data_IF_549984816073
#
_entry.id   IF_549984816073
#
_cell.length_a   1.000
_cell.length_b   1.000
_cell.length_c   1.000
_cell.angle_alpha   90.00
_cell.angle_beta   90.00
_cell.angle_gamma   90.00
#
_symmetry.space_group_name_H-M   'P 1'
#
loop_
_entity.id
_entity.type
_entity.pdbx_description
1 polymer ?
2 non-polymer ?
3 non-polymer ?
4 water ?
#
# COMPACT_ATOMS: atom_id res chain seq x y z
N UNK A 1 8.89 -4.17 21.34
CA UNK A 1 9.10 -5.61 21.02
C UNK A 1 9.49 -5.73 19.55
N UNK A 2 10.28 -4.75 19.09
CA UNK A 2 10.59 -4.52 17.69
C UNK A 2 11.85 -5.31 17.31
N UNK A 3 11.80 -6.02 16.18
CA UNK A 3 12.84 -6.95 15.78
C UNK A 3 13.29 -6.68 14.34
N UNK A 4 13.28 -5.40 13.94
CA UNK A 4 13.66 -5.06 12.58
C UNK A 4 15.01 -4.36 12.58
N UNK A 5 15.88 -4.81 11.67
CA UNK A 5 17.17 -4.17 11.48
C UNK A 5 17.00 -3.08 10.41
N UNK A 6 16.73 -1.85 10.87
CA UNK A 6 16.66 -0.68 10.00
C UNK A 6 17.94 -0.48 9.19
N UNK A 7 17.77 -0.07 7.93
CA UNK A 7 18.86 0.39 7.08
C UNK A 7 19.43 1.68 7.66
N UNK A 8 20.76 1.71 7.85
CA UNK A 8 21.46 2.88 8.38
C UNK A 8 21.21 4.09 7.48
N UNK A 9 20.94 3.87 6.19
CA UNK A 9 20.79 4.96 5.25
C UNK A 9 19.37 5.55 5.26
N UNK A 10 18.48 5.08 6.15
CA UNK A 10 17.11 5.57 6.17
C UNK A 10 17.07 7.06 6.48
N UNK A 11 16.27 7.88 5.75
CA UNK A 11 15.47 7.40 4.63
C UNK A 11 16.14 7.38 3.25
N UNK A 12 15.77 6.40 2.43
CA UNK A 12 16.36 6.18 1.12
C UNK A 12 15.86 7.18 0.08
N UNK A 13 14.62 7.66 0.27
CA UNK A 13 13.99 8.58 -0.66
C UNK A 13 13.04 9.49 0.11
N UNK A 14 13.18 10.80 -0.10
CA UNK A 14 12.28 11.80 0.45
C UNK A 14 11.72 12.61 -0.72
N UNK A 15 10.61 13.35 -0.54
CA UNK A 15 10.00 14.10 -1.65
C UNK A 15 10.92 15.03 -2.46
N UNK A 16 11.85 15.69 -1.76
CA UNK A 16 12.74 16.67 -2.37
C UNK A 16 13.77 15.99 -3.29
N UNK A 17 14.02 14.69 -3.09
CA UNK A 17 14.97 13.93 -3.89
C UNK A 17 14.49 13.73 -5.33
N UNK A 18 13.21 14.01 -5.63
CA UNK A 18 12.70 13.79 -6.97
C UNK A 18 12.06 15.06 -7.53
N UNK A 19 12.01 15.14 -8.85
CA UNK A 19 11.28 16.19 -9.55
C UNK A 19 9.83 15.75 -9.69
N UNK A 20 8.89 16.67 -9.43
CA UNK A 20 7.47 16.40 -9.63
C UNK A 20 7.21 15.82 -11.01
N UNK A 21 6.18 14.99 -11.10
CA UNK A 21 5.76 14.34 -12.33
C UNK A 21 4.45 14.90 -12.89
N UNK A 22 3.75 15.73 -12.11
CA UNK A 22 2.58 16.43 -12.64
C UNK A 22 2.90 17.92 -12.76
N UNK A 23 2.40 18.54 -13.85
CA UNK A 23 2.75 19.92 -14.14
C UNK A 23 2.25 20.84 -13.04
N UNK A 24 3.16 21.71 -12.57
CA UNK A 24 2.86 22.80 -11.66
C UNK A 24 2.59 22.27 -10.25
N UNK A 25 2.92 21.01 -9.98
CA UNK A 25 2.71 20.43 -8.66
C UNK A 25 4.06 20.24 -7.99
N UNK A 26 4.03 20.02 -6.67
CA UNK A 26 5.20 19.61 -5.92
C UNK A 26 4.87 18.23 -5.32
N UNK A 27 5.90 17.58 -4.76
CA UNK A 27 5.75 16.25 -4.19
C UNK A 27 5.58 16.39 -2.70
N UNK A 28 4.45 15.89 -2.20
CA UNK A 28 4.14 15.94 -0.78
C UNK A 28 4.67 14.69 -0.10
N UNK A 29 4.49 13.53 -0.74
CA UNK A 29 4.69 12.23 -0.10
C UNK A 29 5.29 11.21 -1.06
N UNK A 30 6.24 10.44 -0.54
CA UNK A 30 6.71 9.21 -1.17
C UNK A 30 6.42 8.07 -0.20
N UNK A 31 5.62 7.08 -0.61
CA UNK A 31 5.24 6.05 0.34
C UNK A 31 4.87 4.72 -0.32
N UNK A 32 4.76 3.70 0.54
CA UNK A 32 4.00 2.48 0.29
C UNK A 32 4.37 1.91 -1.08
N UNK A 33 5.66 1.62 -1.31
CA UNK A 33 6.11 1.14 -2.61
C UNK A 33 5.89 -0.36 -2.79
N UNK A 34 5.52 -0.76 -4.00
CA UNK A 34 5.73 -2.13 -4.39
C UNK A 34 7.22 -2.36 -4.69
N UNK A 35 7.58 -3.64 -4.75
CA UNK A 35 8.97 -4.07 -4.79
C UNK A 35 9.06 -5.28 -5.72
N UNK A 36 9.99 -5.22 -6.68
CA UNK A 36 10.32 -6.37 -7.51
C UNK A 36 11.75 -6.27 -8.03
N UNK A 37 12.22 -7.34 -8.71
CA UNK A 37 13.52 -7.39 -9.37
C UNK A 37 13.33 -7.53 -10.87
N UNK A 38 14.17 -6.82 -11.63
CA UNK A 38 14.03 -6.77 -13.08
C UNK A 38 15.33 -6.22 -13.69
N UNK A 39 15.75 -6.83 -14.82
CA UNK A 39 16.97 -6.50 -15.54
C UNK A 39 18.15 -6.16 -14.60
N UNK A 40 18.36 -6.98 -13.57
CA UNK A 40 19.56 -6.91 -12.76
C UNK A 40 19.47 -5.91 -11.61
N UNK A 41 18.29 -5.29 -11.43
CA UNK A 41 18.14 -4.26 -10.42
C UNK A 41 16.98 -4.58 -9.46
N UNK A 42 17.04 -3.98 -8.27
CA UNK A 42 15.89 -3.84 -7.39
C UNK A 42 15.08 -2.61 -7.81
N UNK A 43 13.75 -2.77 -7.91
CA UNK A 43 12.87 -1.66 -8.26
C UNK A 43 11.84 -1.40 -7.16
N UNK A 44 11.51 -0.12 -6.98
CA UNK A 44 10.35 0.29 -6.21
C UNK A 44 9.31 0.85 -7.17
N UNK A 45 8.05 0.43 -7.01
CA UNK A 45 6.91 1.10 -7.64
C UNK A 45 6.29 2.00 -6.58
N UNK A 46 6.74 3.27 -6.58
CA UNK A 46 6.44 4.22 -5.51
C UNK A 46 5.00 4.72 -5.63
N UNK A 47 4.39 4.98 -4.47
CA UNK A 47 3.25 5.87 -4.44
C UNK A 47 3.80 7.28 -4.30
N UNK A 48 3.46 8.12 -5.29
CA UNK A 48 3.91 9.50 -5.31
C UNK A 48 2.66 10.39 -5.19
N UNK A 49 2.61 11.19 -4.13
CA UNK A 49 1.49 12.10 -3.90
C UNK A 49 1.93 13.54 -4.15
N UNK A 50 1.18 14.22 -5.04
CA UNK A 50 1.50 15.58 -5.46
C UNK A 50 0.28 16.50 -5.29
N UNK A 51 0.55 17.78 -5.06
CA UNK A 51 -0.46 18.84 -5.12
C UNK A 51 0.22 20.18 -5.34
N UNK A 52 -0.56 21.26 -5.58
CA UNK A 52 0.01 22.61 -5.72
C UNK A 52 0.70 23.02 -4.43
N UNK A 53 1.61 23.99 -4.56
CA UNK A 53 2.13 24.74 -3.44
C UNK A 53 0.91 25.28 -2.68
N UNK A 54 0.90 25.07 -1.37
CA UNK A 54 -0.26 25.43 -0.57
C UNK A 54 -0.19 26.92 -0.24
N UNK A 55 -1.33 27.60 -0.36
CA UNK A 55 -1.45 28.99 0.03
C UNK A 55 -2.10 29.05 1.41
N UNK A 56 -1.55 29.93 2.27
CA UNK A 56 -2.13 30.22 3.57
C UNK A 56 -3.66 30.22 3.50
N UNK A 57 -4.26 29.32 4.28
CA UNK A 57 -5.69 29.36 4.59
C UNK A 57 -6.54 28.70 3.52
N UNK A 58 -5.88 27.99 2.59
CA UNK A 58 -6.55 27.32 1.49
C UNK A 58 -6.01 25.90 1.37
N UNK A 59 -6.93 24.93 1.30
CA UNK A 59 -6.60 23.57 0.95
C UNK A 59 -6.82 23.47 -0.56
N UNK A 60 -5.78 23.07 -1.30
CA UNK A 60 -5.94 22.90 -2.73
C UNK A 60 -5.30 21.58 -3.18
N UNK A 61 -5.88 20.97 -4.20
CA UNK A 61 -5.47 19.62 -4.54
C UNK A 61 -5.89 19.33 -5.96
N UNK A 62 -5.16 18.44 -6.67
CA UNK A 62 -5.54 18.04 -8.02
C UNK A 62 -6.52 16.87 -8.02
N UNK A 63 -7.48 16.91 -8.97
CA UNK A 63 -8.21 15.73 -9.40
C UNK A 63 -8.12 15.66 -10.92
N UNK A 64 -8.56 14.55 -11.53
CA UNK A 64 -8.82 14.53 -12.96
C UNK A 64 -10.28 14.93 -13.16
N UNK A 65 -10.54 15.77 -14.18
CA UNK A 65 -11.88 16.11 -14.64
C UNK A 65 -12.36 15.00 -15.59
N UNK A 66 -13.49 15.23 -16.26
CA UNK A 66 -14.15 14.18 -17.04
C UNK A 66 -13.40 13.89 -18.34
N UNK A 67 -12.54 14.82 -18.77
CA UNK A 67 -11.75 14.65 -19.99
C UNK A 67 -10.35 14.12 -19.66
N UNK A 68 -10.09 13.82 -18.37
CA UNK A 68 -8.81 13.25 -17.97
C UNK A 68 -7.76 14.30 -17.63
N UNK A 69 -8.16 15.58 -17.58
CA UNK A 69 -7.22 16.68 -17.39
C UNK A 69 -7.13 17.04 -15.90
N UNK A 70 -5.90 17.20 -15.40
CA UNK A 70 -5.69 17.75 -14.07
C UNK A 70 -6.50 19.02 -13.90
N UNK A 71 -7.12 19.13 -12.73
CA UNK A 71 -7.93 20.26 -12.32
C UNK A 71 -7.64 20.51 -10.84
N UNK A 72 -7.53 21.79 -10.47
CA UNK A 72 -7.21 22.15 -9.10
C UNK A 72 -8.49 22.53 -8.37
N UNK A 73 -8.72 21.85 -7.23
CA UNK A 73 -9.84 22.14 -6.33
C UNK A 73 -9.30 22.92 -5.14
N UNK A 74 -10.08 23.90 -4.66
CA UNK A 74 -9.66 24.79 -3.58
C UNK A 74 -10.80 24.97 -2.57
N UNK A 75 -10.45 24.97 -1.29
CA UNK A 75 -11.43 25.21 -0.25
C UNK A 75 -10.79 26.07 0.83
N UNK A 76 -11.59 26.96 1.43
CA UNK A 76 -11.06 27.82 2.47
C UNK A 76 -11.06 27.05 3.79
N UNK A 77 -9.92 27.06 4.47
CA UNK A 77 -9.76 26.34 5.73
C UNK A 77 -10.83 26.74 6.77
N UNK A 78 -11.39 27.94 6.69
CA UNK A 78 -12.39 28.36 7.68
C UNK A 78 -13.80 28.21 7.11
N UNK A 79 -13.94 27.65 5.92
CA UNK A 79 -15.28 27.42 5.39
C UNK A 79 -15.98 26.45 6.35
N UNK A 80 -17.17 26.79 6.89
CA UNK A 80 -17.82 25.91 7.86
C UNK A 80 -18.29 24.58 7.28
N UNK A 81 -18.52 24.55 5.96
CA UNK A 81 -18.88 23.33 5.24
C UNK A 81 -17.68 22.41 4.97
N UNK A 82 -16.52 22.69 5.57
CA UNK A 82 -15.31 21.92 5.30
C UNK A 82 -14.91 21.16 6.56
N UNK A 83 -14.65 19.86 6.41
CA UNK A 83 -14.06 19.11 7.51
C UNK A 83 -12.68 18.68 7.08
N UNK A 84 -11.68 19.30 7.68
CA UNK A 84 -10.28 19.12 7.32
C UNK A 84 -9.49 18.60 8.50
N UNK A 85 -10.22 17.93 9.43
CA UNK A 85 -9.63 17.41 10.65
C UNK A 85 -8.56 16.39 10.32
N UNK A 86 -8.81 15.55 9.29
CA UNK A 86 -7.85 14.55 8.83
C UNK A 86 -7.09 15.07 7.61
N UNK A 87 -5.74 15.10 7.63
CA UNK A 87 -4.98 15.59 6.48
C UNK A 87 -4.97 14.78 5.19
N UNK A 88 -5.55 13.57 5.20
CA UNK A 88 -5.55 12.69 4.05
C UNK A 88 -6.87 12.80 3.29
N UNK A 89 -7.98 12.87 4.03
CA UNK A 89 -9.31 12.87 3.45
C UNK A 89 -10.12 13.98 4.11
N UNK A 90 -10.82 14.76 3.28
CA UNK A 90 -11.61 15.88 3.77
C UNK A 90 -13.05 15.65 3.36
N UNK A 91 -13.96 16.36 4.04
CA UNK A 91 -15.33 16.48 3.56
C UNK A 91 -15.68 17.93 3.22
N UNK A 92 -16.53 18.10 2.22
CA UNK A 92 -17.06 19.38 1.84
C UNK A 92 -18.48 19.14 1.34
N UNK A 93 -19.45 19.63 2.12
CA UNK A 93 -20.86 19.56 1.77
C UNK A 93 -21.26 18.11 1.53
N UNK A 94 -20.73 17.22 2.39
CA UNK A 94 -21.16 15.83 2.42
C UNK A 94 -20.42 14.91 1.45
N UNK A 95 -19.50 15.46 0.63
CA UNK A 95 -18.68 14.67 -0.27
C UNK A 95 -17.24 14.66 0.20
N UNK A 96 -16.51 13.58 -0.09
CA UNK A 96 -15.14 13.44 0.34
C UNK A 96 -14.17 13.68 -0.81
N UNK A 97 -12.96 14.15 -0.46
CA UNK A 97 -11.89 14.40 -1.39
C UNK A 97 -10.58 14.06 -0.70
N UNK A 98 -9.54 13.81 -1.51
CA UNK A 98 -8.20 13.68 -0.99
C UNK A 98 -7.53 15.05 -0.96
N UNK A 99 -6.46 15.17 -0.19
CA UNK A 99 -5.64 16.37 -0.19
C UNK A 99 -4.49 16.28 -1.22
N UNK A 100 -4.33 15.13 -1.89
CA UNK A 100 -3.27 14.97 -2.89
C UNK A 100 -3.81 14.08 -3.99
N UNK A 101 -3.09 14.04 -5.12
CA UNK A 101 -3.28 12.98 -6.08
C UNK A 101 -2.03 12.10 -6.13
N UNK A 102 -2.26 10.77 -6.10
CA UNK A 102 -1.19 9.79 -6.18
C UNK A 102 -1.14 9.11 -7.54
N UNK A 103 0.08 8.69 -7.90
CA UNK A 103 0.32 7.92 -9.12
C UNK A 103 1.46 6.95 -8.79
N UNK A 104 1.79 6.06 -9.74
CA UNK A 104 2.82 5.06 -9.49
C UNK A 104 4.04 5.35 -10.35
N UNK A 105 5.20 5.32 -9.70
CA UNK A 105 6.45 5.73 -10.32
C UNK A 105 7.54 4.69 -10.03
N UNK A 106 8.21 4.24 -11.11
CA UNK A 106 9.32 3.29 -11.04
C UNK A 106 10.64 4.00 -10.76
N UNK A 107 11.37 3.51 -9.76
CA UNK A 107 12.76 3.86 -9.57
C UNK A 107 13.56 2.57 -9.46
N UNK A 108 14.84 2.61 -9.87
CA UNK A 108 15.69 1.44 -9.87
C UNK A 108 16.99 1.70 -9.10
N UNK A 109 17.72 0.63 -8.81
CA UNK A 109 18.85 0.66 -7.91
C UNK A 109 19.73 -0.57 -8.14
N UNK A 110 21.06 -0.34 -8.11
CA UNK A 110 22.07 -1.40 -8.22
C UNK A 110 22.42 -1.94 -6.83
N UNK A 111 22.37 -1.07 -5.81
CA UNK A 111 22.76 -1.42 -4.45
C UNK A 111 21.54 -1.73 -3.58
N UNK A 112 20.33 -1.38 -4.04
CA UNK A 112 19.11 -1.55 -3.27
C UNK A 112 18.99 -0.52 -2.14
N UNK A 113 19.58 0.66 -2.34
CA UNK A 113 19.60 1.67 -1.29
C UNK A 113 19.61 3.07 -1.90
N UNK A 114 20.25 3.25 -3.05
CA UNK A 114 20.20 4.51 -3.79
C UNK A 114 19.33 4.30 -5.03
N UNK A 115 18.25 5.09 -5.18
CA UNK A 115 17.29 4.86 -6.25
C UNK A 115 17.18 6.08 -7.16
N UNK A 116 16.85 5.82 -8.45
CA UNK A 116 16.73 6.86 -9.47
C UNK A 116 15.73 6.43 -10.53
N UNK A 117 15.13 7.42 -11.19
CA UNK A 117 14.25 7.20 -12.33
C UNK A 117 15.03 6.46 -13.42
N UNK A 118 14.29 5.87 -14.36
CA UNK A 118 14.87 5.07 -15.42
C UNK A 118 14.30 5.52 -16.76
N UNK A 119 15.14 6.03 -17.69
CA UNK A 119 14.63 6.52 -18.96
C UNK A 119 14.01 5.34 -19.69
N UNK A 120 12.89 5.58 -20.38
CA UNK A 120 12.11 4.54 -21.03
C UNK A 120 11.01 3.95 -20.14
N UNK A 121 11.07 4.18 -18.81
CA UNK A 121 10.09 3.68 -17.84
C UNK A 121 9.25 4.82 -17.22
N UNK A 122 8.31 5.45 -17.97
CA UNK A 122 7.53 6.55 -17.43
C UNK A 122 6.55 6.04 -16.37
N UNK A 123 5.86 6.93 -15.63
CA UNK A 123 5.04 6.50 -14.50
C UNK A 123 3.65 6.03 -14.91
N UNK A 124 2.95 5.42 -13.94
CA UNK A 124 1.59 4.95 -14.17
C UNK A 124 0.63 5.89 -13.44
N UNK A 125 -0.29 6.47 -14.22
CA UNK A 125 -1.21 7.50 -13.75
C UNK A 125 -2.63 6.96 -13.87
N UNK A 126 -3.53 7.50 -13.03
CA UNK A 126 -4.93 7.12 -13.08
C UNK A 126 -5.50 7.37 -14.46
N UNK A 127 -6.30 6.42 -14.95
CA UNK A 127 -7.13 6.61 -16.13
C UNK A 127 -8.54 6.09 -15.86
N UNK A 128 -9.53 6.78 -16.43
CA UNK A 128 -10.93 6.39 -16.33
C UNK A 128 -11.62 7.02 -15.12
N UNK A 129 -12.97 6.94 -15.10
CA UNK A 129 -13.79 7.46 -14.02
C UNK A 129 -13.31 6.96 -12.65
N UNK A 130 -12.92 5.68 -12.57
CA UNK A 130 -12.72 5.06 -11.27
C UNK A 130 -11.33 5.35 -10.73
N UNK A 131 -10.51 6.11 -11.48
CA UNK A 131 -9.19 6.46 -10.96
C UNK A 131 -8.99 7.97 -10.95
N UNK A 132 -10.10 8.71 -10.92
CA UNK A 132 -10.10 10.16 -11.02
C UNK A 132 -9.36 10.84 -9.87
N UNK A 133 -9.23 10.18 -8.70
CA UNK A 133 -8.52 10.78 -7.58
C UNK A 133 -7.15 10.11 -7.38
N UNK A 134 -6.76 9.25 -8.32
CA UNK A 134 -5.44 8.63 -8.25
C UNK A 134 -5.49 7.13 -7.96
N UNK A 135 -4.29 6.54 -7.94
CA UNK A 135 -4.06 5.13 -7.66
C UNK A 135 -2.91 5.06 -6.66
N UNK A 136 -2.92 4.03 -5.81
CA UNK A 136 -2.15 4.06 -4.58
C UNK A 136 -1.72 2.65 -4.17
N UNK A 137 -0.62 2.60 -3.40
CA UNK A 137 -0.30 1.50 -2.51
C UNK A 137 -0.28 0.19 -3.30
N UNK A 138 0.50 0.17 -4.39
CA UNK A 138 0.48 -0.94 -5.33
C UNK A 138 1.32 -2.10 -4.82
N UNK A 139 0.71 -3.29 -4.78
CA UNK A 139 1.43 -4.53 -4.53
C UNK A 139 1.84 -5.13 -5.87
N UNK A 140 3.08 -5.64 -5.91
CA UNK A 140 3.60 -6.27 -7.11
C UNK A 140 3.82 -7.74 -6.79
N UNK A 141 3.13 -8.56 -7.60
CA UNK A 141 3.21 -10.01 -7.55
C UNK A 141 4.15 -10.46 -8.67
N UNK A 142 5.35 -10.95 -8.27
CA UNK A 142 6.31 -11.53 -9.20
C UNK A 142 5.99 -13.00 -9.41
N UNK A 143 5.57 -13.37 -10.63
CA UNK A 143 5.08 -14.71 -10.94
C UNK A 143 5.65 -15.22 -12.28
N UNK A 144 5.39 -16.51 -12.54
CA UNK A 144 5.80 -17.21 -13.74
C UNK A 144 5.21 -16.52 -14.97
N UNK A 145 3.98 -15.98 -14.85
CA UNK A 145 3.29 -15.35 -15.97
C UNK A 145 3.55 -13.84 -16.01
N UNK A 146 4.53 -13.37 -15.24
CA UNK A 146 4.92 -11.98 -15.25
C UNK A 146 4.54 -11.26 -13.96
N UNK A 147 4.21 -9.97 -14.08
CA UNK A 147 4.03 -9.09 -12.94
C UNK A 147 2.58 -8.61 -12.87
N UNK A 148 1.98 -8.75 -11.69
CA UNK A 148 0.59 -8.36 -11.48
C UNK A 148 0.52 -7.31 -10.40
N UNK A 149 -0.11 -6.18 -10.78
CA UNK A 149 -0.23 -5.01 -9.91
C UNK A 149 -1.65 -4.98 -9.37
N UNK A 150 -1.77 -4.88 -8.04
CA UNK A 150 -3.04 -4.70 -7.37
C UNK A 150 -2.93 -3.47 -6.48
N UNK A 151 -3.75 -2.46 -6.79
CA UNK A 151 -3.62 -1.14 -6.19
C UNK A 151 -5.00 -0.57 -5.90
N UNK A 152 -5.03 0.44 -5.01
CA UNK A 152 -6.23 1.22 -4.73
C UNK A 152 -6.57 2.06 -5.96
N UNK A 153 -7.82 1.98 -6.43
CA UNK A 153 -8.38 2.96 -7.34
C UNK A 153 -9.29 3.88 -6.54
N UNK A 154 -9.02 5.19 -6.56
CA UNK A 154 -9.83 6.16 -5.82
C UNK A 154 -10.53 7.13 -6.76
N UNK A 155 -11.74 7.51 -6.36
CA UNK A 155 -12.59 8.42 -7.11
C UNK A 155 -13.74 8.89 -6.21
N UNK A 156 -14.58 9.77 -6.72
CA UNK A 156 -15.67 10.31 -5.95
C UNK A 156 -16.69 9.21 -5.63
N UNK A 157 -16.70 8.11 -6.39
CA UNK A 157 -17.66 7.05 -6.18
C UNK A 157 -17.06 5.80 -5.50
N UNK A 158 -15.73 5.71 -5.29
CA UNK A 158 -15.23 4.47 -4.71
C UNK A 158 -13.76 4.55 -4.32
N UNK A 159 -13.46 3.89 -3.20
CA UNK A 159 -12.17 3.29 -2.94
C UNK A 159 -12.29 1.80 -3.26
N UNK A 160 -11.69 1.37 -4.37
CA UNK A 160 -11.73 -0.02 -4.79
C UNK A 160 -10.34 -0.52 -5.20
N UNK A 161 -10.31 -1.73 -5.77
CA UNK A 161 -9.05 -2.38 -6.09
C UNK A 161 -9.00 -2.61 -7.59
N UNK A 162 -7.92 -2.15 -8.24
CA UNK A 162 -7.68 -2.47 -9.64
C UNK A 162 -6.53 -3.46 -9.79
N UNK A 163 -6.44 -4.07 -10.98
CA UNK A 163 -5.33 -4.96 -11.29
C UNK A 163 -4.83 -4.68 -12.69
N UNK A 164 -3.50 -4.58 -12.80
CA UNK A 164 -2.82 -4.51 -14.08
C UNK A 164 -1.79 -5.63 -14.19
N UNK A 165 -1.45 -5.97 -15.45
CA UNK A 165 -0.45 -6.98 -15.78
C UNK A 165 0.61 -6.37 -16.70
N UNK A 166 1.89 -6.74 -16.47
CA UNK A 166 2.97 -6.34 -17.34
C UNK A 166 4.02 -7.45 -17.40
N UNK A 167 4.66 -7.57 -18.57
CA UNK A 167 5.86 -8.40 -18.77
C UNK A 167 7.14 -7.55 -18.79
N UNK A 168 7.08 -6.30 -19.30
CA UNK A 168 8.28 -5.52 -19.59
C UNK A 168 8.32 -4.15 -18.89
N UNK A 169 7.26 -3.82 -18.13
CA UNK A 169 7.13 -2.58 -17.36
C UNK A 169 7.05 -1.33 -18.24
N UNK A 170 6.60 -1.52 -19.48
CA UNK A 170 6.41 -0.43 -20.43
C UNK A 170 5.01 -0.53 -21.03
N UNK A 171 4.62 -1.75 -21.41
CA UNK A 171 3.25 -2.07 -21.81
C UNK A 171 2.52 -2.70 -20.62
N UNK A 172 1.25 -2.31 -20.47
CA UNK A 172 0.42 -2.81 -19.38
C UNK A 172 -0.96 -3.17 -19.92
N UNK A 173 -1.58 -4.18 -19.30
CA UNK A 173 -2.98 -4.46 -19.55
C UNK A 173 -3.73 -4.21 -18.25
N UNK A 174 -4.87 -3.53 -18.36
CA UNK A 174 -5.70 -3.16 -17.21
C UNK A 174 -6.85 -4.15 -17.14
N UNK A 175 -7.03 -4.78 -15.96
CA UNK A 175 -8.10 -5.77 -15.82
C UNK A 175 -9.37 -5.14 -15.25
N UNK A 176 -9.34 -3.83 -14.99
CA UNK A 176 -10.49 -3.13 -14.44
C UNK A 176 -10.50 -3.22 -12.92
N UNK A 177 -11.65 -2.85 -12.34
CA UNK A 177 -11.84 -2.91 -10.89
C UNK A 177 -12.24 -4.34 -10.50
N UNK A 178 -11.32 -5.04 -9.81
CA UNK A 178 -11.50 -6.44 -9.50
C UNK A 178 -12.31 -6.59 -8.21
N UNK A 179 -12.20 -5.61 -7.30
CA UNK A 179 -12.96 -5.60 -6.05
C UNK A 179 -13.65 -4.25 -5.90
N UNK A 180 -14.97 -4.23 -5.62
CA UNK A 180 -15.71 -2.99 -5.55
C UNK A 180 -15.35 -2.22 -4.28
N UNK A 181 -15.82 -0.96 -4.10
CA UNK A 181 -15.68 -0.28 -2.82
C UNK A 181 -16.41 -0.99 -1.67
N UNK A 182 -16.00 -0.71 -0.43
CA UNK A 182 -14.83 0.05 -0.08
C UNK A 182 -13.76 -0.96 0.32
N UNK A 183 -12.68 -1.05 -0.46
CA UNK A 183 -11.73 -2.13 -0.36
C UNK A 183 -10.37 -1.66 -0.86
N UNK A 184 -9.31 -2.17 -0.21
CA UNK A 184 -7.93 -1.93 -0.59
C UNK A 184 -7.06 -3.01 0.06
N UNK A 185 -5.74 -2.82 0.11
CA UNK A 185 -4.88 -3.76 0.82
C UNK A 185 -5.01 -5.15 0.18
N UNK A 186 -4.85 -5.18 -1.15
CA UNK A 186 -5.03 -6.38 -1.94
C UNK A 186 -3.67 -7.01 -2.24
N UNK A 187 -3.34 -8.04 -1.45
CA UNK A 187 -2.08 -8.76 -1.57
C UNK A 187 -2.33 -10.07 -2.32
N UNK A 188 -2.10 -10.04 -3.63
CA UNK A 188 -2.19 -11.21 -4.48
C UNK A 188 -1.08 -12.21 -4.14
N UNK A 189 -1.45 -13.49 -4.03
CA UNK A 189 -0.47 -14.57 -3.83
C UNK A 189 0.29 -14.82 -5.13
N UNK A 190 1.60 -15.06 -4.99
CA UNK A 190 2.53 -15.16 -6.10
C UNK A 190 2.48 -16.54 -6.76
N UNK A 191 1.78 -17.50 -6.14
CA UNK A 191 1.55 -18.77 -6.81
C UNK A 191 0.12 -19.23 -6.58
N UNK A 192 -0.32 -20.13 -7.45
CA UNK A 192 -1.59 -20.81 -7.32
C UNK A 192 -1.49 -21.84 -6.19
N UNK A 193 -2.67 -22.22 -5.67
CA UNK A 193 -2.84 -23.34 -4.75
C UNK A 193 -4.05 -24.11 -5.27
N UNK A 194 -3.87 -25.42 -5.50
CA UNK A 194 -4.92 -26.27 -6.05
C UNK A 194 -5.41 -25.72 -7.38
N UNK A 195 -4.46 -25.21 -8.18
CA UNK A 195 -4.74 -24.57 -9.47
C UNK A 195 -5.82 -23.50 -9.31
N UNK A 196 -5.79 -22.76 -8.20
CA UNK A 196 -6.62 -21.58 -8.01
C UNK A 196 -5.75 -20.39 -7.59
N UNK A 197 -6.13 -19.20 -8.02
CA UNK A 197 -5.45 -17.99 -7.54
C UNK A 197 -6.13 -17.49 -6.28
N UNK A 198 -5.32 -16.89 -5.39
CA UNK A 198 -5.78 -16.36 -4.11
C UNK A 198 -5.28 -14.93 -3.89
N UNK A 199 -6.05 -14.13 -3.14
CA UNK A 199 -5.56 -12.82 -2.70
C UNK A 199 -6.14 -12.52 -1.32
N UNK A 200 -5.34 -11.83 -0.48
CA UNK A 200 -5.92 -11.12 0.65
C UNK A 200 -6.57 -9.83 0.15
N UNK A 201 -7.58 -9.31 0.87
CA UNK A 201 -8.18 -8.02 0.58
C UNK A 201 -8.76 -7.47 1.88
N UNK A 202 -9.44 -6.30 1.82
CA UNK A 202 -9.69 -5.54 3.02
C UNK A 202 -10.89 -4.62 2.87
N UNK A 203 -12.09 -5.22 2.74
CA UNK A 203 -13.33 -4.45 2.70
C UNK A 203 -13.52 -3.72 4.03
N UNK A 204 -14.14 -2.53 3.96
CA UNK A 204 -14.54 -1.74 5.11
C UNK A 204 -16.06 -1.64 5.18
N UNK A 205 -16.62 -2.05 6.34
CA UNK A 205 -18.05 -2.02 6.62
C UNK A 205 -18.44 -0.74 7.36
N UNK A 206 -19.45 0.03 6.90
CA UNK A 206 -19.96 1.16 7.69
C UNK A 206 -20.64 0.75 8.99
N UNK A 207 -21.14 -0.48 9.01
CA UNK A 207 -21.82 -1.06 10.15
C UNK A 207 -21.84 -2.57 9.97
N UNK A 208 -22.07 -3.30 11.05
CA UNK A 208 -22.13 -4.75 10.99
C UNK A 208 -20.85 -5.27 10.36
N UNK A 209 -19.74 -5.00 11.05
CA UNK A 209 -18.42 -5.48 10.68
C UNK A 209 -17.37 -4.41 10.96
N UNK A 210 -16.29 -4.40 10.17
CA UNK A 210 -15.20 -3.48 10.40
C UNK A 210 -14.23 -3.43 9.22
N UNK A 211 -12.93 -3.43 9.56
CA UNK A 211 -11.86 -3.38 8.59
C UNK A 211 -10.95 -4.58 8.85
N UNK A 212 -11.30 -5.71 8.21
CA UNK A 212 -10.71 -7.01 8.50
C UNK A 212 -9.98 -7.52 7.26
N UNK A 213 -9.02 -8.44 7.47
CA UNK A 213 -8.37 -9.13 6.37
C UNK A 213 -9.30 -10.25 5.91
N UNK A 214 -9.60 -10.23 4.61
CA UNK A 214 -10.41 -11.23 3.93
C UNK A 214 -9.57 -11.98 2.89
N UNK A 215 -10.14 -13.09 2.38
CA UNK A 215 -9.54 -13.91 1.34
C UNK A 215 -10.57 -14.06 0.24
N UNK A 216 -10.11 -14.05 -1.02
CA UNK A 216 -10.94 -14.45 -2.16
C UNK A 216 -10.13 -15.36 -3.07
N UNK A 217 -10.82 -16.03 -4.00
CA UNK A 217 -10.13 -16.91 -4.93
C UNK A 217 -10.64 -16.65 -6.34
N UNK A 218 -9.86 -17.11 -7.33
CA UNK A 218 -10.14 -16.79 -8.71
C UNK A 218 -9.59 -17.87 -9.63
N UNK A 219 -10.34 -18.22 -10.69
CA UNK A 219 -9.82 -19.08 -11.77
C UNK A 219 -8.92 -18.36 -12.77
N UNK A 220 -8.98 -17.03 -12.84
CA UNK A 220 -8.46 -16.28 -13.98
C UNK A 220 -7.85 -14.92 -13.61
N UNK A 221 -7.82 -14.52 -12.32
CA UNK A 221 -7.26 -13.25 -11.87
C UNK A 221 -8.17 -12.04 -12.14
N UNK A 222 -9.15 -12.16 -13.03
CA UNK A 222 -10.02 -11.05 -13.34
C UNK A 222 -11.29 -11.08 -12.49
N UNK A 223 -11.74 -12.29 -12.09
CA UNK A 223 -13.01 -12.46 -11.41
C UNK A 223 -12.78 -13.22 -10.11
N UNK A 224 -13.37 -12.72 -9.02
CA UNK A 224 -13.05 -13.21 -7.69
C UNK A 224 -14.32 -13.61 -6.93
N UNK A 225 -14.19 -14.59 -6.04
CA UNK A 225 -15.33 -15.08 -5.26
C UNK A 225 -14.92 -15.90 -4.03
N UNK A 226 -15.91 -16.60 -3.47
CA UNK A 226 -15.80 -17.42 -2.28
C UNK A 226 -15.03 -16.67 -1.20
N UNK A 227 -15.54 -15.48 -0.85
CA UNK A 227 -14.93 -14.60 0.13
C UNK A 227 -15.01 -15.23 1.52
N UNK A 228 -13.89 -15.10 2.25
CA UNK A 228 -13.76 -15.59 3.60
C UNK A 228 -13.08 -14.53 4.47
N UNK A 229 -13.59 -14.41 5.70
CA UNK A 229 -12.98 -13.55 6.71
C UNK A 229 -11.84 -14.29 7.42
N UNK A 230 -10.63 -13.75 7.30
CA UNK A 230 -9.43 -14.39 7.79
C UNK A 230 -9.10 -13.94 9.20
N UNK A 231 -9.06 -12.63 9.42
CA UNK A 231 -8.59 -12.05 10.68
C UNK A 231 -9.20 -10.68 10.91
N UNK A 232 -9.83 -10.52 12.08
CA UNK A 232 -10.46 -9.28 12.48
C UNK A 232 -9.46 -8.43 13.27
N UNK A 233 -9.86 -7.19 13.56
CA UNK A 233 -9.20 -6.39 14.57
C UNK A 233 -9.43 -7.05 15.93
N UNK A 234 -8.61 -6.64 16.90
CA UNK A 234 -8.68 -7.17 18.26
C UNK A 234 -8.95 -6.01 19.23
N UNK A 235 -10.06 -6.07 19.93
CA UNK A 235 -10.44 -4.99 20.83
C UNK A 235 -9.38 -4.84 21.91
N UNK A 236 -8.99 -3.58 22.16
CA UNK A 236 -8.05 -3.24 23.21
C UNK A 236 -6.62 -3.67 22.90
N UNK A 237 -6.31 -3.95 21.63
CA UNK A 237 -4.94 -4.17 21.20
C UNK A 237 -4.52 -3.04 20.26
N UNK A 238 -3.23 -3.06 19.91
CA UNK A 238 -2.63 -2.13 18.96
C UNK A 238 -3.31 -2.20 17.59
N UNK A 239 -3.87 -3.36 17.24
CA UNK A 239 -4.56 -3.55 15.97
C UNK A 239 -6.07 -3.57 16.21
N UNK A 240 -6.57 -2.59 16.98
CA UNK A 240 -7.99 -2.55 17.34
C UNK A 240 -8.84 -1.84 16.28
N UNK A 241 -8.29 -0.96 15.44
CA UNK A 241 -9.10 -0.13 14.55
C UNK A 241 -9.17 -0.71 13.15
N UNK A 242 -8.06 -1.22 12.62
CA UNK A 242 -8.09 -1.85 11.31
C UNK A 242 -6.91 -2.80 11.17
N UNK A 243 -7.00 -3.72 10.22
CA UNK A 243 -5.87 -4.53 9.85
C UNK A 243 -5.88 -4.68 8.33
N UNK A 244 -4.70 -4.98 7.76
CA UNK A 244 -4.62 -5.27 6.34
C UNK A 244 -3.32 -6.01 6.00
N UNK A 245 -3.42 -6.88 4.99
CA UNK A 245 -2.23 -7.49 4.40
C UNK A 245 -1.39 -6.41 3.75
N UNK A 246 -0.08 -6.66 3.75
CA UNK A 246 0.88 -5.86 3.03
C UNK A 246 1.16 -6.47 1.66
N UNK A 247 2.38 -7.00 1.50
CA UNK A 247 2.76 -7.67 0.27
C UNK A 247 2.22 -9.09 0.30
N UNK A 248 2.38 -9.79 -0.83
CA UNK A 248 2.11 -11.22 -0.92
C UNK A 248 2.77 -11.96 0.24
N UNK A 249 2.11 -13.02 0.75
CA UNK A 249 2.69 -13.85 1.81
C UNK A 249 3.86 -14.70 1.31
N UNK A 250 4.76 -15.02 2.24
CA UNK A 250 5.93 -15.85 1.97
C UNK A 250 5.57 -17.31 2.26
N UNK A 251 5.85 -18.19 1.29
CA UNK A 251 5.74 -19.63 1.45
C UNK A 251 6.80 -20.12 2.44
N UNK A 252 6.38 -20.66 3.58
CA UNK A 252 7.28 -21.32 4.49
C UNK A 252 6.73 -22.72 4.75
N UNK A 253 7.49 -23.53 5.48
CA UNK A 253 7.10 -24.91 5.70
C UNK A 253 6.06 -24.96 6.80
N UNK A 254 6.04 -23.92 7.65
CA UNK A 254 5.02 -23.75 8.69
C UNK A 254 3.69 -23.27 8.09
N UNK A 255 3.78 -22.49 7.01
CA UNK A 255 2.61 -21.97 6.33
C UNK A 255 2.90 -20.66 5.59
N UNK A 256 1.82 -19.97 5.21
CA UNK A 256 1.95 -18.66 4.57
C UNK A 256 2.18 -17.61 5.63
N UNK A 257 3.28 -16.88 5.47
CA UNK A 257 3.69 -15.88 6.43
C UNK A 257 3.46 -14.51 5.80
N UNK A 258 2.59 -13.72 6.45
CA UNK A 258 2.14 -12.44 5.95
C UNK A 258 2.54 -11.36 6.96
N UNK A 259 3.32 -10.39 6.46
CA UNK A 259 3.68 -9.21 7.25
C UNK A 259 2.56 -8.19 7.03
N UNK A 260 1.69 -8.07 8.05
CA UNK A 260 0.45 -7.31 7.93
C UNK A 260 0.58 -6.04 8.75
N UNK A 261 -0.26 -5.05 8.43
CA UNK A 261 -0.28 -3.80 9.18
C UNK A 261 -1.54 -3.79 10.04
N UNK A 262 -1.44 -3.14 11.21
CA UNK A 262 -2.58 -2.91 12.06
C UNK A 262 -2.48 -1.51 12.68
N UNK A 263 -3.62 -0.94 13.08
CA UNK A 263 -3.63 0.41 13.61
C UNK A 263 -4.68 0.56 14.70
N UNK A 264 -4.46 1.54 15.56
CA UNK A 264 -5.34 1.82 16.69
C UNK A 264 -6.21 3.00 16.30
N UNK A 265 -6.95 3.55 17.28
CA UNK A 265 -7.91 4.59 16.99
C UNK A 265 -7.22 5.95 16.82
N UNK A 266 -5.93 6.07 17.22
CA UNK A 266 -5.16 7.26 16.91
C UNK A 266 -4.49 7.18 15.54
N UNK A 267 -4.68 6.08 14.80
CA UNK A 267 -4.12 5.90 13.46
C UNK A 267 -2.60 5.69 13.54
N UNK A 268 -2.15 5.11 14.66
CA UNK A 268 -0.80 4.59 14.79
C UNK A 268 -0.71 3.17 14.18
N UNK A 269 0.02 3.07 13.07
CA UNK A 269 0.19 1.81 12.34
C UNK A 269 1.48 1.13 12.74
N UNK A 270 1.38 -0.17 13.07
CA UNK A 270 2.49 -1.05 13.33
C UNK A 270 2.41 -2.27 12.41
N UNK A 271 3.52 -3.01 12.33
CA UNK A 271 3.57 -4.26 11.59
C UNK A 271 3.41 -5.42 12.57
N UNK A 272 2.77 -6.49 12.08
CA UNK A 272 2.61 -7.73 12.82
C UNK A 272 2.79 -8.90 11.85
N UNK A 273 2.63 -10.13 12.36
CA UNK A 273 2.81 -11.33 11.57
C UNK A 273 1.57 -12.22 11.69
N UNK A 274 1.22 -12.84 10.56
CA UNK A 274 0.12 -13.78 10.49
C UNK A 274 0.61 -15.00 9.73
N UNK A 275 0.23 -16.19 10.24
CA UNK A 275 0.61 -17.44 9.61
C UNK A 275 -0.66 -18.21 9.28
N UNK A 276 -0.73 -18.74 8.06
CA UNK A 276 -1.95 -19.32 7.53
C UNK A 276 -1.67 -20.68 6.89
N UNK A 277 -2.63 -21.60 7.02
CA UNK A 277 -2.47 -22.97 6.55
C UNK A 277 -2.11 -22.90 5.07
N UNK A 278 -1.23 -23.82 4.65
CA UNK A 278 -0.71 -23.83 3.29
C UNK A 278 -1.82 -24.10 2.28
N UNK A 279 -2.81 -24.94 2.62
CA UNK A 279 -3.81 -25.40 1.67
C UNK A 279 -5.15 -24.71 1.87
N UNK A 280 -5.39 -24.20 3.08
CA UNK A 280 -6.51 -23.32 3.33
C UNK A 280 -6.00 -22.02 3.92
N UNK A 281 -5.65 -21.00 3.09
CA UNK A 281 -5.11 -19.75 3.60
C UNK A 281 -6.07 -18.90 4.42
N UNK A 282 -7.33 -19.32 4.56
CA UNK A 282 -8.29 -18.65 5.43
C UNK A 282 -8.17 -19.13 6.88
N UNK A 283 -7.38 -20.18 7.13
CA UNK A 283 -7.24 -20.73 8.48
C UNK A 283 -6.02 -20.10 9.13
N UNK A 284 -6.23 -19.41 10.25
CA UNK A 284 -5.11 -18.78 10.94
C UNK A 284 -4.46 -19.82 11.85
N UNK A 285 -3.18 -20.13 11.58
CA UNK A 285 -2.40 -21.02 12.43
C UNK A 285 -1.84 -20.23 13.61
N UNK A 286 -1.36 -19.01 13.36
CA UNK A 286 -0.81 -18.18 14.43
C UNK A 286 -0.78 -16.70 14.05
N UNK A 287 -0.67 -15.87 15.08
CA UNK A 287 -0.70 -14.42 14.95
C UNK A 287 0.11 -13.78 16.07
N UNK A 288 1.04 -12.88 15.70
CA UNK A 288 1.83 -12.20 16.70
C UNK A 288 0.89 -11.44 17.63
N UNK A 289 1.11 -11.60 18.94
CA UNK A 289 0.32 -10.92 19.95
C UNK A 289 0.70 -9.44 19.96
N UNK A 290 1.99 -9.19 19.81
CA UNK A 290 2.54 -7.84 19.78
C UNK A 290 3.07 -7.56 18.39
N UNK A 291 3.33 -6.29 18.02
CA UNK A 291 3.95 -5.98 16.74
C UNK A 291 5.35 -6.59 16.63
N UNK A 292 5.79 -6.80 15.39
CA UNK A 292 7.18 -7.11 15.10
C UNK A 292 7.93 -5.86 14.64
N UNK A 293 7.24 -4.73 14.39
CA UNK A 293 7.93 -3.49 14.10
C UNK A 293 6.99 -2.32 14.39
N UNK A 294 7.36 -1.45 15.34
CA UNK A 294 6.56 -0.29 15.69
C UNK A 294 7.20 0.95 15.08
N UNK A 295 6.48 2.08 14.90
CA UNK A 295 7.07 3.33 14.41
C UNK A 295 7.90 4.02 15.49
N UNK A 296 9.20 3.69 15.51
CA UNK A 296 10.08 3.99 16.62
C UNK A 296 11.08 5.07 16.21
N UNK A 297 11.63 4.95 15.00
CA UNK A 297 12.60 5.92 14.48
C UNK A 297 11.94 7.27 14.26
N UNK A 298 12.77 8.32 14.24
CA UNK A 298 12.31 9.69 14.24
C UNK A 298 11.59 10.03 12.93
N UNK A 299 12.04 9.44 11.82
CA UNK A 299 11.43 9.62 10.51
C UNK A 299 10.11 8.83 10.42
N UNK A 300 9.90 7.92 11.39
CA UNK A 300 8.66 7.18 11.52
C UNK A 300 7.67 7.91 12.43
N UNK A 301 8.06 9.04 13.06
CA UNK A 301 7.25 9.64 14.12
C UNK A 301 6.65 10.99 13.73
N UNK A 302 7.33 11.78 12.90
CA UNK A 302 6.78 13.05 12.47
C UNK A 302 6.81 13.13 10.95
N UNK A 303 5.72 13.64 10.37
CA UNK A 303 5.62 13.85 8.93
C UNK A 303 4.22 14.32 8.52
N UNK A 304 3.85 14.04 7.27
CA UNK A 304 2.57 14.45 6.69
C UNK A 304 1.42 13.87 7.50
N UNK A 305 1.56 12.59 7.86
CA UNK A 305 0.69 11.91 8.80
C UNK A 305 1.56 10.92 9.59
N UNK A 306 1.75 11.21 10.89
CA UNK A 306 2.84 10.62 11.66
C UNK A 306 2.42 9.36 12.43
N UNK A 307 3.43 8.56 12.77
CA UNK A 307 3.33 7.36 13.58
C UNK A 307 2.84 6.20 12.72
N UNK A 308 3.50 6.03 11.56
CA UNK A 308 3.05 5.11 10.54
C UNK A 308 4.26 4.38 9.97
N UNK A 309 4.20 3.05 10.08
CA UNK A 309 4.99 2.12 9.30
C UNK A 309 4.02 1.46 8.33
N UNK A 310 4.43 1.27 7.06
CA UNK A 310 3.55 0.58 6.13
C UNK A 310 4.33 -0.06 4.99
N UNK A 311 4.27 -1.40 4.88
CA UNK A 311 4.93 -2.11 3.79
C UNK A 311 3.91 -2.85 2.94
N UNK A 312 4.07 -2.74 1.63
CA UNK A 312 3.30 -3.52 0.66
C UNK A 312 4.24 -4.04 -0.44
N UNK A 313 5.51 -4.24 -0.07
CA UNK A 313 6.49 -4.81 -0.96
C UNK A 313 7.71 -5.26 -0.18
N UNK A 314 8.37 -6.33 -0.65
CA UNK A 314 9.49 -6.88 0.07
C UNK A 314 10.26 -7.84 -0.84
N UNK A 315 11.43 -8.24 -0.35
CA UNK A 315 12.27 -9.24 -0.99
C UNK A 315 12.68 -10.25 0.07
N UNK A 316 12.79 -11.50 -0.36
CA UNK A 316 13.16 -12.58 0.53
C UNK A 316 14.34 -13.34 -0.11
N UNK A 317 15.44 -13.40 0.63
CA UNK A 317 16.63 -14.16 0.26
C UNK A 317 16.98 -15.04 1.46
N UNK A 318 16.53 -16.30 1.40
CA UNK A 318 16.72 -17.24 2.50
C UNK A 318 15.89 -16.86 3.72
N UNK A 319 16.61 -16.56 4.82
CA UNK A 319 15.97 -16.24 6.08
C UNK A 319 15.69 -14.74 6.17
N UNK A 320 16.30 -13.98 5.25
CA UNK A 320 16.35 -12.53 5.35
C UNK A 320 15.24 -11.93 4.49
N UNK A 321 14.28 -11.27 5.16
CA UNK A 321 13.25 -10.49 4.50
C UNK A 321 13.70 -9.03 4.46
N UNK A 322 13.80 -8.48 3.24
CA UNK A 322 14.07 -7.07 3.04
C UNK A 322 12.76 -6.37 2.68
N UNK A 323 12.16 -5.67 3.66
CA UNK A 323 10.95 -4.91 3.42
C UNK A 323 11.33 -3.48 3.08
N UNK A 324 10.63 -2.91 2.10
CA UNK A 324 10.63 -1.47 1.90
C UNK A 324 9.28 -0.96 2.37
N UNK A 325 9.27 0.27 2.91
CA UNK A 325 8.09 0.76 3.61
C UNK A 325 8.02 2.27 3.57
N UNK A 326 6.79 2.78 3.64
CA UNK A 326 6.53 4.19 3.88
C UNK A 326 6.66 4.49 5.37
N UNK A 327 7.19 5.68 5.67
CA UNK A 327 7.35 6.15 7.04
C UNK A 327 6.73 7.53 7.14
N UNK A 328 5.86 7.70 8.14
CA UNK A 328 5.02 8.88 8.28
C UNK A 328 4.37 9.30 6.95
N UNK A 329 4.00 8.33 6.12
CA UNK A 329 3.29 8.62 4.88
C UNK A 329 4.06 9.67 4.06
N UNK A 330 5.39 9.75 4.26
CA UNK A 330 6.19 10.83 3.68
C UNK A 330 7.38 10.28 2.91
N UNK A 331 8.16 9.36 3.53
CA UNK A 331 9.46 8.96 3.00
C UNK A 331 9.55 7.43 2.90
N UNK A 332 10.43 6.97 1.99
CA UNK A 332 10.70 5.56 1.74
C UNK A 332 11.82 5.09 2.66
N UNK A 333 11.68 3.86 3.17
CA UNK A 333 12.70 3.25 4.02
C UNK A 333 12.86 1.77 3.67
N UNK A 334 13.91 1.18 4.24
CA UNK A 334 14.27 -0.22 4.08
C UNK A 334 14.59 -0.74 5.49
N UNK A 335 14.31 -2.04 5.68
CA UNK A 335 14.60 -2.71 6.92
C UNK A 335 14.58 -4.21 6.67
N UNK A 336 15.09 -4.99 7.64
CA UNK A 336 15.32 -6.41 7.45
C UNK A 336 14.69 -7.15 8.62
N UNK A 337 14.16 -8.33 8.32
CA UNK A 337 13.54 -9.17 9.33
C UNK A 337 13.97 -10.61 9.03
N UNK A 338 13.88 -11.44 10.08
CA UNK A 338 14.25 -12.84 10.01
C UNK A 338 13.00 -13.71 10.08
N UNK A 339 12.83 -14.57 9.08
CA UNK A 339 11.75 -15.55 9.04
C UNK A 339 11.78 -16.41 10.29
N UNK A 340 12.98 -16.96 10.56
CA UNK A 340 13.20 -17.87 11.67
C UNK A 340 12.75 -17.23 12.98
N UNK A 341 13.08 -15.93 13.15
CA UNK A 341 12.81 -15.24 14.40
C UNK A 341 11.32 -14.95 14.54
N UNK A 342 10.68 -14.68 13.39
CA UNK A 342 9.24 -14.46 13.35
C UNK A 342 8.53 -15.76 13.75
N UNK A 343 8.85 -16.86 13.06
CA UNK A 343 8.21 -18.15 13.31
C UNK A 343 8.42 -18.58 14.77
N UNK A 344 9.61 -18.26 15.30
CA UNK A 344 9.96 -18.52 16.68
C UNK A 344 9.03 -17.77 17.62
N UNK A 345 8.74 -16.49 17.31
CA UNK A 345 7.84 -15.66 18.12
C UNK A 345 6.43 -16.24 18.11
N UNK A 346 6.06 -16.93 17.02
CA UNK A 346 4.71 -17.45 16.85
C UNK A 346 4.54 -18.81 17.55
N UNK A 347 5.59 -19.33 18.18
CA UNK A 347 5.49 -20.50 19.05
C UNK A 347 6.07 -20.17 20.44
#
# INVERSE_FOLDING_TARGET
>A
MDIAKRCESNPLLSPKDLKAGINDMEITCLLNPGVFKFKGKTWLLLRVAERPVQQEGIISFPIYDEQGQIKVMSFAENDPDLDASDPRVIGYKGKNYLTTMSYLRLVSSEDGIHFHDEPGYPPIFGKGELEAFGIEDCRVASTKDGFYLTFTEVSSVAVGVGMMHTNDWKTFEHYGMILPPHNKDCALFEEKINDKYYTFHRPSSPELGGNYIWLAESPDLRHWGNHKCVATTRDGFWDCARVGAGAAPIKTEAGWLEIYHGADFNHRYCLGALLLDLNDPSKVLARSKEPIMEPIASYEQTGFFGNVIFTNGQLVDGDTITIYYGASDEVICKAELSVKEILNILNVGI
#
